data_IF_540555790498
#
_entry.id   IF_540555790498
#
_cell.length_a   1.000
_cell.length_b   1.000
_cell.length_c   1.000
_cell.angle_alpha   90.00
_cell.angle_beta   90.00
_cell.angle_gamma   90.00
#
_symmetry.space_group_name_H-M   'P 1'
#
loop_
_entity.id
_entity.type
_entity.pdbx_description
1 polymer ?
#
# COMPACT_ATOMS: atom_id res chain seq x y z
N UNK A 1 25.79 23.77 -43.71
CA UNK A 1 25.05 23.11 -42.78
C UNK A 1 24.95 21.43 -42.47
N UNK A 2 25.71 21.42 -40.95
CA UNK A 2 24.90 20.41 -40.18
C UNK A 2 26.30 20.55 -38.82
N UNK A 3 25.83 20.85 -37.41
CA UNK A 3 26.27 20.79 -36.34
C UNK A 3 26.60 19.28 -36.17
N UNK A 4 27.73 18.76 -35.51
CA UNK A 4 27.68 17.04 -34.94
C UNK A 4 27.50 17.69 -33.85
N UNK A 5 26.59 16.71 -33.51
CA UNK A 5 26.29 16.54 -31.95
C UNK A 5 27.08 15.56 -31.22
N UNK A 6 27.35 15.82 -29.73
CA UNK A 6 27.74 14.99 -29.05
C UNK A 6 27.53 13.66 -28.18
N UNK A 7 28.19 13.49 -28.10
CA UNK A 7 28.53 12.54 -27.30
C UNK A 7 29.27 12.63 -26.31
N UNK A 8 28.63 13.12 -24.69
CA UNK A 8 29.27 13.12 -23.30
C UNK A 8 28.95 11.68 -22.78
N UNK A 9 29.67 10.87 -23.40
CA UNK A 9 29.88 9.89 -22.51
C UNK A 9 29.60 9.37 -20.59
N UNK A 10 27.86 9.48 -20.43
CA UNK A 10 27.70 9.22 -19.02
C UNK A 10 28.27 8.32 -18.35
N UNK A 11 28.76 8.28 -17.07
CA UNK A 11 29.61 7.50 -16.71
C UNK A 11 28.71 6.16 -15.97
N UNK A 12 29.15 5.09 -16.10
CA UNK A 12 28.65 3.98 -15.73
C UNK A 12 28.87 3.66 -13.95
N UNK A 13 27.97 4.55 -13.17
CA UNK A 13 28.56 4.23 -12.47
C UNK A 13 27.41 3.09 -11.63
N UNK A 14 28.28 1.90 -12.03
CA UNK A 14 27.27 0.47 -11.82
C UNK A 14 27.89 0.54 -10.09
N UNK A 15 27.02 1.10 -9.35
CA UNK A 15 27.32 0.57 -7.80
C UNK A 15 25.83 -0.06 -7.74
N UNK A 16 26.27 -1.52 -8.16
CA UNK A 16 25.36 -2.47 -7.23
C UNK A 16 24.69 -2.53 -5.74
N UNK A 17 23.71 -1.70 -6.00
CA UNK A 17 22.53 -0.88 -5.06
C UNK A 17 21.77 -2.74 -5.40
N UNK A 18 21.17 -3.83 -4.88
CA UNK A 18 20.12 -4.59 -5.28
C UNK A 18 19.36 -3.98 -5.11
N UNK A 19 18.75 -3.73 -6.55
CA UNK A 19 17.40 -2.88 -7.00
C UNK A 19 16.13 -3.93 -6.68
N UNK A 20 15.81 -3.34 -5.80
CA UNK A 20 14.81 -4.51 -4.98
C UNK A 20 13.65 -4.75 -6.13
N UNK A 21 13.60 -5.52 -6.18
CA UNK A 21 11.97 -6.07 -7.45
C UNK A 21 10.75 -5.13 -7.15
N UNK A 22 10.24 -5.17 -8.19
CA UNK A 22 8.85 -3.84 -8.08
C UNK A 22 7.81 -4.41 -7.12
N UNK A 23 7.60 -5.86 -7.44
CA UNK A 23 7.22 -7.40 -6.29
C UNK A 23 7.84 -6.69 -4.81
N UNK A 24 8.90 -6.88 -4.67
CA UNK A 24 9.63 -6.53 -3.12
C UNK A 24 8.78 -5.18 -2.62
N UNK A 25 9.32 -4.26 -3.33
CA UNK A 25 8.69 -2.57 -3.02
C UNK A 25 7.25 -2.61 -2.51
N UNK A 26 6.58 -3.37 -3.14
CA UNK A 26 4.85 -3.52 -2.79
C UNK A 26 4.59 -4.19 -1.95
N UNK A 27 5.33 -5.25 -1.76
CA UNK A 27 5.22 -6.05 -0.31
C UNK A 27 5.68 -5.17 0.97
N UNK A 28 6.54 -4.89 0.73
CA UNK A 28 7.25 -3.89 2.29
C UNK A 28 6.60 -2.95 2.53
N UNK A 29 5.94 -2.25 1.24
CA UNK A 29 4.86 -1.01 1.39
C UNK A 29 3.61 -1.30 1.72
N UNK A 30 2.92 -2.48 1.18
CA UNK A 30 1.79 -3.41 2.21
C UNK A 30 2.10 -3.69 3.48
N UNK A 31 3.30 -4.57 3.73
CA UNK A 31 3.11 -4.82 5.11
C UNK A 31 3.63 -3.50 6.28
N UNK A 32 4.03 -2.30 6.18
CA UNK A 32 3.93 -0.86 6.58
C UNK A 32 2.40 -0.41 6.82
N UNK A 33 2.09 -0.57 5.83
CA UNK A 33 0.46 -0.21 5.69
C UNK A 33 -0.29 -0.85 6.76
N UNK A 34 -0.45 -2.76 6.64
CA UNK A 34 -0.99 -3.28 7.05
C UNK A 34 -0.59 -3.33 8.65
N UNK A 35 0.62 -2.96 9.03
CA UNK A 35 1.52 -3.13 10.38
C UNK A 35 0.41 -1.77 11.32
N UNK A 36 0.12 -0.62 10.28
CA UNK A 36 -0.08 1.02 10.80
C UNK A 36 -1.66 0.66 11.04
N UNK A 37 -2.03 -0.10 10.11
CA UNK A 37 -3.64 0.06 10.19
C UNK A 37 -3.97 -1.06 11.17
N UNK A 38 -3.07 -2.15 11.56
CA UNK A 38 -3.98 -3.14 12.69
C UNK A 38 -3.40 -2.51 14.03
N UNK A 39 -2.00 -2.05 13.92
CA UNK A 39 -2.06 -0.98 15.34
C UNK A 39 -3.21 0.22 15.71
N UNK A 40 -3.42 0.93 14.44
CA UNK A 40 -4.57 1.82 14.67
C UNK A 40 -5.83 1.43 15.10
N UNK A 41 -5.73 0.31 14.88
CA UNK A 41 -7.51 -0.37 15.20
C UNK A 41 -7.40 -1.28 16.28
N UNK A 42 -6.79 -1.24 17.61
CA UNK A 42 -6.46 -1.46 18.62
C UNK A 42 -7.33 -0.76 19.93
N UNK A 43 -7.04 0.38 19.72
CA UNK A 43 -8.24 1.39 20.65
C UNK A 43 -9.49 1.35 21.10
N UNK A 44 -10.19 0.96 19.31
CA UNK A 44 -11.24 0.39 19.23
C UNK A 44 -12.05 -0.79 19.54
N UNK A 45 -11.45 -1.62 19.78
CA UNK A 45 -11.92 -2.95 19.89
C UNK A 45 -12.72 -2.93 21.23
N UNK A 46 -12.37 -2.03 22.28
CA UNK A 46 -13.10 -2.07 23.38
C UNK A 46 -14.27 -1.13 23.30
N UNK A 47 -14.24 -0.11 22.30
CA UNK A 47 -15.37 0.73 22.06
C UNK A 47 -16.58 0.30 21.50
N UNK A 48 -17.69 -0.43 22.10
CA UNK A 48 -18.59 -0.95 21.56
C UNK A 48 -20.02 0.13 20.86
N UNK A 49 -19.80 1.01 21.09
CA UNK A 49 -20.59 2.56 20.84
C UNK A 49 -20.31 2.21 19.26
N UNK A 50 -18.98 2.30 18.80
CA UNK A 50 -18.41 2.51 17.31
C UNK A 50 -18.73 1.24 16.85
N UNK A 51 -19.41 1.11 16.21
CA UNK A 51 -19.63 -0.30 14.66
C UNK A 51 -17.99 -1.05 14.26
N UNK A 52 -18.19 -2.12 14.38
CA UNK A 52 -16.64 -2.58 14.13
C UNK A 52 -16.11 -2.45 12.86
N UNK A 53 -17.12 -1.87 11.39
CA UNK A 53 -16.59 -1.15 10.56
C UNK A 53 -16.24 -0.31 10.49
N UNK A 54 -16.59 0.77 11.03
CA UNK A 54 -16.44 1.93 11.29
C UNK A 54 -14.77 2.16 12.09
N UNK A 55 -15.16 1.55 12.93
CA UNK A 55 -13.54 1.35 13.80
C UNK A 55 -12.96 1.09 12.47
N UNK A 56 -12.70 0.22 11.70
CA UNK A 56 -11.68 -0.46 10.75
C UNK A 56 -11.45 0.88 9.80
N UNK A 57 -12.71 1.57 9.44
CA UNK A 57 -12.64 2.49 8.76
C UNK A 57 -11.57 3.68 9.23
N UNK A 58 -11.80 3.94 10.55
CA UNK A 58 -10.89 5.35 11.05
C UNK A 58 -9.51 5.07 11.68
N UNK A 59 -8.93 3.65 11.88
CA UNK A 59 -7.84 3.04 11.16
C UNK A 59 -6.98 3.08 10.71
N UNK A 60 -7.83 2.58 9.34
CA UNK A 60 -7.38 3.09 8.18
C UNK A 60 -6.75 4.37 7.69
N UNK A 61 -7.76 5.60 8.03
CA UNK A 61 -7.90 6.88 7.65
C UNK A 61 -6.57 7.37 8.41
N UNK A 62 -6.31 7.02 9.52
CA UNK A 62 -4.71 7.19 10.01
C UNK A 62 -3.86 6.51 9.74
N UNK A 63 -4.17 5.92 8.68
CA UNK A 63 -2.72 5.19 7.78
C UNK A 63 -2.57 5.71 6.72
N UNK A 64 -3.64 7.07 6.01
CA UNK A 64 -3.49 7.46 4.67
C UNK A 64 -1.78 7.35 3.82
N UNK A 65 -1.08 7.87 4.26
CA UNK A 65 0.25 7.91 4.07
C UNK A 65 0.82 6.58 3.50
N UNK A 66 0.87 5.82 4.69
CA UNK A 66 1.73 4.42 4.63
C UNK A 66 0.45 3.63 3.26
N UNK A 67 -0.53 3.62 2.90
CA UNK A 67 -1.42 3.41 1.99
C UNK A 67 -1.32 4.41 0.74
N UNK A 68 -0.54 5.53 0.68
CA UNK A 68 -0.50 6.44 -0.38
C UNK A 68 0.86 5.70 -1.32
N UNK A 69 1.60 5.22 -0.22
CA UNK A 69 3.30 4.51 -0.52
C UNK A 69 2.69 2.93 -0.94
N UNK A 70 2.20 2.31 -0.58
CA UNK A 70 1.35 1.21 -0.82
C UNK A 70 0.80 1.19 -2.26
N UNK A 71 0.15 2.13 -2.53
CA UNK A 71 -0.60 2.52 -3.86
C UNK A 71 0.32 2.91 -4.78
N UNK A 72 1.12 3.39 -4.94
CA UNK A 72 2.34 4.17 -5.98
C UNK A 72 3.41 2.88 -6.50
N UNK A 73 3.30 2.07 -4.85
CA UNK A 73 4.40 1.03 -5.24
C UNK A 73 3.84 -0.13 -6.20
N UNK A 74 2.08 -0.55 -5.62
CA UNK A 74 1.53 -1.24 -6.74
C UNK A 74 1.50 -0.84 -8.30
N UNK A 75 0.75 0.22 -8.44
CA UNK A 75 0.73 1.33 -9.69
C UNK A 75 2.23 0.53 -10.48
N UNK A 76 3.65 1.03 -9.56
CA UNK A 76 4.84 0.62 -10.08
C UNK A 76 5.23 -0.96 -10.77
N UNK A 77 4.47 -1.70 -9.53
CA UNK A 77 4.76 -3.25 -9.88
C UNK A 77 3.53 -3.28 -11.45
N UNK A 78 2.53 -2.56 -11.86
CA UNK A 78 1.95 -2.97 -12.76
C UNK A 78 2.54 -2.33 -13.83
N UNK A 79 3.32 -1.06 -13.92
CA UNK A 79 3.72 -0.24 -15.23
C UNK A 79 4.81 -1.11 -15.32
N UNK A 80 5.24 -1.96 -14.37
CA UNK A 80 6.61 -3.17 -15.27
C UNK A 80 6.13 -4.26 -15.81
N UNK A 81 4.49 -4.89 -15.87
CA UNK A 81 4.24 -5.98 -16.41
C UNK A 81 3.05 -5.36 -17.94
N UNK A 82 2.91 -4.56 -17.56
CA UNK A 82 2.29 -3.51 -19.20
C UNK A 82 3.16 -2.70 -20.09
N UNK A 83 2.71 -2.66 -20.96
CA UNK A 83 3.81 -2.20 -22.48
C UNK A 83 4.03 -1.02 -22.10
N UNK A 84 5.02 -0.12 -22.15
CA UNK A 84 5.53 0.92 -22.37
C UNK A 84 5.32 2.14 -22.24
N UNK A 85 4.18 2.29 -23.06
CA UNK A 85 3.29 3.19 -23.64
C UNK A 85 2.06 3.33 -22.98
N UNK A 86 1.54 2.49 -22.40
CA UNK A 86 0.09 2.41 -21.80
C UNK A 86 0.55 2.84 -20.09
N UNK A 87 0.79 4.32 -19.41
CA UNK A 87 0.78 4.63 -18.49
C UNK A 87 -0.12 4.95 -18.09
N UNK A 88 -1.10 5.34 -18.74
CA UNK A 88 -2.29 5.36 -17.30
C UNK A 88 -3.79 4.02 -17.47
N UNK A 89 -3.27 3.48 -18.32
CA UNK A 89 -3.98 1.86 -17.84
C UNK A 89 -3.06 1.36 -16.65
N UNK A 90 -1.76 1.39 -16.55
CA UNK A 90 -1.09 1.20 -15.13
C UNK A 90 -1.76 1.60 -13.95
N UNK A 91 -1.68 3.51 -13.89
CA UNK A 91 -2.49 3.65 -12.95
C UNK A 91 -3.56 3.65 -12.79
N UNK A 92 -4.52 2.73 -13.80
CA UNK A 92 -5.91 2.67 -13.38
C UNK A 92 -6.11 1.09 -12.95
N UNK A 93 -5.37 -0.10 -13.41
CA UNK A 93 -5.37 -1.21 -12.61
C UNK A 93 -4.55 -1.13 -11.80
N UNK A 94 -3.14 -0.53 -11.24
CA UNK A 94 -2.75 -0.50 -9.98
C UNK A 94 -3.22 0.18 -9.12
N UNK A 95 -4.25 1.10 -9.10
CA UNK A 95 -5.01 2.00 -8.84
C UNK A 95 -6.53 1.16 -7.95
N UNK A 96 -6.99 0.28 -8.78
CA UNK A 96 -8.16 -0.57 -8.66
C UNK A 96 -7.74 -1.59 -7.92
N UNK A 97 -6.64 -2.43 -7.80
CA UNK A 97 -6.11 -3.22 -6.92
C UNK A 97 -5.54 -3.12 -5.84
N UNK A 98 -5.11 -1.78 -5.77
CA UNK A 98 -5.00 -1.35 -4.71
C UNK A 98 -5.74 -0.54 -3.68
N UNK A 99 -7.07 -0.32 -4.15
CA UNK A 99 -7.99 -0.47 -3.56
C UNK A 99 -8.84 -1.53 -3.13
N UNK A 100 -8.90 -2.41 -4.07
CA UNK A 100 -9.32 -4.06 -3.50
C UNK A 100 -8.62 -4.67 -2.20
N UNK A 101 -7.09 -4.12 -2.25
CA UNK A 101 -6.63 -4.86 -0.90
C UNK A 101 -6.74 -3.46 0.19
N UNK A 102 -7.25 -2.36 0.02
CA UNK A 102 -7.88 -1.61 0.73
C UNK A 102 -9.21 -2.31 1.66
N UNK A 103 -10.22 -2.60 0.98
CA UNK A 103 -11.33 -3.21 1.45
C UNK A 103 -10.79 -4.47 1.53
N UNK A 104 -10.49 -5.32 1.53
CA UNK A 104 -9.82 -6.53 2.18
C UNK A 104 -9.25 -6.12 3.53
N UNK A 105 -8.60 -5.46 3.90
CA UNK A 105 -7.73 -4.60 5.41
C UNK A 105 -9.31 -4.13 6.13
N UNK A 106 -10.12 -3.74 5.03
CA UNK A 106 -11.26 -3.45 5.70
C UNK A 106 -12.32 -4.45 6.40
N UNK A 107 -12.10 -5.52 5.62
CA UNK A 107 -13.17 -6.28 6.10
C UNK A 107 -12.68 -7.13 7.58
N UNK A 108 -10.79 -7.42 7.07
CA UNK A 108 -10.23 -8.53 8.30
C UNK A 108 -10.01 -7.75 9.04
N UNK A 109 -9.83 -5.96 9.48
CA UNK A 109 -9.99 -5.31 10.60
C UNK A 109 -11.37 -5.59 11.30
N UNK A 110 -12.67 -5.49 10.20
CA UNK A 110 -14.07 -5.07 11.03
C UNK A 110 -14.08 -6.68 11.92
N UNK A 111 -13.55 -7.89 11.46
CA UNK A 111 -13.37 -9.11 11.45
C UNK A 111 -12.88 -8.90 13.31
N UNK A 112 -11.55 -8.53 12.89
CA UNK A 112 -11.21 -8.44 14.34
C UNK A 112 -11.76 -7.93 15.55
N UNK A 113 -11.94 -6.68 14.87
CA UNK A 113 -12.84 -6.04 16.12
C UNK A 113 -13.92 -6.74 16.47
N UNK A 114 -14.51 -7.48 15.38
CA UNK A 114 -16.08 -8.25 16.04
C UNK A 114 -15.39 -9.32 16.56
N UNK A 115 -14.81 -9.96 16.72
CA UNK A 115 -13.71 -10.92 17.33
C UNK A 115 -13.53 -10.67 18.87
N UNK A 116 -12.90 -9.54 18.96
CA UNK A 116 -12.22 -9.74 20.23
C UNK A 116 -13.36 -8.41 20.69
N UNK A 117 -14.60 -8.26 20.27
CA UNK A 117 -15.90 -8.05 21.31
C UNK A 117 -16.03 -9.16 21.78
N UNK A 118 -16.36 -10.15 20.71
CA UNK A 118 -17.27 -11.43 21.31
C UNK A 118 -16.23 -12.02 22.82
N UNK A 119 -14.83 -12.44 22.23
CA UNK A 119 -14.12 -12.85 23.41
C UNK A 119 -13.65 -12.16 24.29
N UNK A 120 -14.31 -10.90 24.80
CA UNK A 120 -13.80 -10.02 26.29
C UNK A 120 -12.52 -9.66 25.98
N UNK A 121 -11.81 -9.67 24.90
CA UNK A 121 -10.04 -9.43 24.88
C UNK A 121 -10.36 -7.65 24.95
N UNK A 122 -11.31 -7.03 25.17
CA UNK A 122 -11.45 -5.38 25.60
C UNK A 122 -11.45 -5.12 26.86
N UNK A 123 -11.51 -5.66 27.84
CA UNK A 123 -12.08 -5.34 29.32
C UNK A 123 -11.04 -5.94 30.02
N UNK A 124 -9.72 -4.90 30.30
CA UNK A 124 -8.47 -5.39 31.13
C UNK A 124 -7.41 -4.13 30.96
#
# INVERSE_FOLDING_TARGET
MKNSFLMISALALGLGGCAASPEKLKNEAYDAYWQCASQAVRPYVGDTRLPPRQAALRAQARCNDPYQRFRNAQVGLVRHKVQADSADLAEQLGGQQALVWRQRVTRTLTDYVRQARRSGVGST
#
